data_IF_066899187350
#
_entry.id   IF_066899187350
#
_cell.length_a   1.000
_cell.length_b   1.000
_cell.length_c   1.000
_cell.angle_alpha   90.00
_cell.angle_beta   90.00
_cell.angle_gamma   90.00
#
_symmetry.space_group_name_H-M   'P 1'
#
loop_
_entity.id
_entity.type
_entity.pdbx_description
1 polymer ?
#
# COMPACT_ATOMS: atom_id res chain seq x y z
N UNK A 1 -22.19 34.56 21.39
CA UNK A 1 -22.40 34.38 20.54
C UNK A 1 -21.31 33.60 19.77
N UNK A 2 -21.49 32.50 18.50
CA UNK A 2 -20.60 31.45 18.43
C UNK A 2 -19.42 31.25 18.56
N UNK A 3 -19.80 29.47 18.59
CA UNK A 3 -18.95 28.76 18.82
C UNK A 3 -17.94 28.11 17.89
N UNK A 4 -16.81 27.61 18.32
CA UNK A 4 -15.81 26.59 18.01
C UNK A 4 -15.66 26.72 16.48
N UNK A 5 -14.13 26.88 16.34
CA UNK A 5 -13.39 26.80 15.18
C UNK A 5 -13.15 25.51 15.19
N UNK A 6 -13.77 24.59 13.43
CA UNK A 6 -13.58 23.56 13.03
C UNK A 6 -12.48 23.02 13.16
N UNK A 7 -12.55 21.70 13.89
CA UNK A 7 -11.31 20.64 13.47
C UNK A 7 -11.04 20.46 12.06
N UNK A 8 -9.75 21.25 11.56
CA UNK A 8 -9.94 20.57 10.13
C UNK A 8 -9.92 18.85 9.97
N UNK A 9 -10.35 18.03 9.89
CA UNK A 9 -9.93 16.54 9.93
C UNK A 9 -9.25 16.48 8.53
N UNK A 10 -7.71 16.75 9.15
CA UNK A 10 -6.92 16.01 7.94
C UNK A 10 -7.02 14.55 8.20
N UNK A 11 -8.46 14.28 7.26
CA UNK A 11 -8.39 12.97 6.60
C UNK A 11 -6.76 12.20 6.56
N UNK A 12 -6.42 11.56 7.14
CA UNK A 12 -4.95 10.99 6.90
C UNK A 12 -5.58 9.83 5.93
N UNK A 13 -4.96 9.87 4.74
CA UNK A 13 -5.51 9.11 3.59
C UNK A 13 -5.33 7.48 4.40
N UNK A 14 -6.78 6.87 4.80
CA UNK A 14 -6.53 5.77 5.51
C UNK A 14 -5.08 4.59 5.06
N UNK A 15 -4.52 5.07 5.76
CA UNK A 15 -3.01 3.81 5.31
C UNK A 15 -4.09 2.06 5.60
N UNK A 16 -3.85 1.45 4.29
CA UNK A 16 -4.20 0.02 3.92
C UNK A 16 -3.62 -1.12 5.04
N UNK A 17 -2.62 -0.70 5.75
CA UNK A 17 -1.83 -1.10 6.95
C UNK A 17 -0.59 -1.16 6.74
N UNK A 18 0.39 -1.97 7.22
CA UNK A 18 1.65 -1.99 7.79
C UNK A 18 1.79 -2.87 6.68
N UNK A 19 3.10 -2.33 5.62
CA UNK A 19 4.16 -3.32 5.23
C UNK A 19 4.38 -4.37 5.41
N UNK A 20 4.37 -5.70 4.70
CA UNK A 20 4.88 -7.07 5.31
C UNK A 20 6.27 -7.03 4.94
N UNK A 21 6.74 -7.82 5.71
CA UNK A 21 8.45 -8.03 5.74
C UNK A 21 8.41 -9.45 5.88
N UNK A 22 9.75 -9.87 5.12
CA UNK A 22 10.61 -11.05 5.44
C UNK A 22 11.92 -10.51 5.16
N UNK A 23 12.25 -11.42 6.27
CA UNK A 23 14.11 -11.89 5.60
C UNK A 23 14.21 -13.08 4.91
N UNK A 24 15.44 -12.97 3.84
CA UNK A 24 15.75 -13.39 2.78
C UNK A 24 16.72 -14.62 3.89
N UNK A 25 17.03 -16.08 2.88
CA UNK A 25 18.37 -16.70 3.27
C UNK A 25 19.63 -15.98 3.54
N UNK A 26 19.90 -14.63 2.82
CA UNK A 26 21.13 -14.20 3.14
C UNK A 26 20.84 -13.25 4.42
N UNK A 27 19.84 -12.55 5.42
CA UNK A 27 19.35 -11.75 6.06
C UNK A 27 19.16 -10.60 5.30
N UNK A 28 19.18 -10.66 3.88
CA UNK A 28 18.50 -9.10 3.64
C UNK A 28 16.64 -9.10 4.14
N UNK A 29 16.50 -7.90 4.30
CA UNK A 29 14.62 -7.70 4.54
C UNK A 29 14.61 -7.52 3.48
N UNK A 30 13.36 -8.32 3.07
CA UNK A 30 12.33 -7.74 1.98
C UNK A 30 11.44 -7.49 1.84
N UNK A 31 10.57 -6.10 1.48
CA UNK A 31 9.20 -5.70 1.37
C UNK A 31 8.46 -6.71 0.56
N UNK A 32 7.20 -7.14 1.24
CA UNK A 32 6.36 -8.81 0.61
C UNK A 32 5.01 -7.25 0.72
N UNK A 33 4.94 -7.19 -1.00
CA UNK A 33 3.46 -6.71 -1.58
C UNK A 33 2.54 -7.87 -2.24
N UNK A 34 1.00 -7.53 -1.67
CA UNK A 34 0.11 -8.89 -2.07
C UNK A 34 0.67 -8.58 -3.69
N UNK A 35 0.22 -10.08 -4.56
CA UNK A 35 -0.03 -9.78 -5.87
C UNK A 35 -0.91 -9.33 -6.51
N UNK A 36 -1.95 -9.12 -5.71
CA UNK A 36 -3.32 -8.65 -6.24
C UNK A 36 -3.32 -7.16 -5.59
N UNK A 37 -4.05 -6.17 -6.62
CA UNK A 37 -4.51 -4.82 -6.34
C UNK A 37 -5.37 -5.10 -5.45
N UNK A 38 -6.26 -3.82 -3.95
CA UNK A 38 -6.93 -3.96 -3.08
C UNK A 38 -8.22 -4.34 -3.93
N UNK A 39 -8.59 -4.09 -5.17
CA UNK A 39 -9.97 -4.87 -5.62
C UNK A 39 -9.80 -6.08 -5.83
N UNK A 40 -8.71 -6.70 -6.15
CA UNK A 40 -8.72 -8.01 -5.59
C UNK A 40 -8.69 -8.58 -7.43
N UNK A 41 -8.81 -7.66 -8.52
CA UNK A 41 -9.13 -8.08 -10.18
C UNK A 41 -8.07 -7.96 -10.66
N UNK A 42 -6.65 -7.86 -10.01
CA UNK A 42 -5.50 -7.33 -11.35
C UNK A 42 -4.57 -7.98 -10.29
N UNK A 43 -3.46 -8.46 -11.19
CA UNK A 43 -2.43 -9.31 -10.81
C UNK A 43 -1.37 -8.31 -11.10
N UNK A 44 -0.43 -7.58 -9.77
CA UNK A 44 0.31 -6.33 -10.10
C UNK A 44 1.57 -7.05 -10.98
N UNK A 45 2.28 -8.14 -10.81
CA UNK A 45 3.63 -8.15 -11.38
C UNK A 45 2.93 -8.44 -13.00
N UNK A 46 1.61 -8.67 -13.83
CA UNK A 46 1.68 -8.88 -15.05
C UNK A 46 0.54 -7.90 -15.38
N UNK A 47 -0.11 -6.76 -14.88
CA UNK A 47 -0.68 -5.83 -15.25
C UNK A 47 0.32 -4.41 -14.93
N UNK A 48 1.32 -4.56 -13.98
CA UNK A 48 1.98 -3.03 -14.30
C UNK A 48 1.66 -2.66 -12.82
N UNK A 49 2.32 -1.92 -11.84
CA UNK A 49 2.75 -1.40 -11.00
C UNK A 49 3.31 -0.20 -10.77
N UNK A 50 3.13 0.99 -9.98
CA UNK A 50 3.94 1.63 -9.39
C UNK A 50 3.77 2.00 -8.09
N UNK A 51 5.68 2.20 -7.49
CA UNK A 51 5.79 1.93 -5.80
C UNK A 51 6.47 3.48 -5.72
N UNK A 52 6.21 4.12 -4.81
CA UNK A 52 6.57 5.77 -4.69
C UNK A 52 6.88 5.63 -2.89
N UNK A 53 7.42 5.62 -2.71
CA UNK A 53 8.01 5.62 -0.90
C UNK A 53 8.56 7.14 -0.56
N UNK A 54 7.41 7.64 0.39
CA UNK A 54 7.29 9.26 1.14
C UNK A 54 7.24 9.28 2.42
N UNK A 55 8.04 9.74 3.64
CA UNK A 55 7.83 10.27 4.88
C UNK A 55 7.61 9.02 5.70
N UNK A 56 8.19 7.29 5.59
CA UNK A 56 7.82 6.00 5.96
C UNK A 56 6.72 5.48 5.51
N UNK A 57 5.89 6.26 4.19
CA UNK A 57 4.66 5.29 3.47
C UNK A 57 5.35 5.07 2.63
N UNK A 58 5.07 3.81 1.84
CA UNK A 58 4.96 2.93 0.78
C UNK A 58 3.59 3.53 -0.06
N UNK A 59 3.60 4.28 -1.15
CA UNK A 59 2.66 4.47 -2.01
C UNK A 59 2.69 3.41 -3.00
N UNK A 60 1.08 2.69 -3.19
CA UNK A 60 1.54 1.80 -4.35
C UNK A 60 -0.05 2.18 -5.35
N UNK A 61 0.35 1.91 -6.58
CA UNK A 61 -0.57 2.62 -7.50
C UNK A 61 -0.59 1.04 -8.52
N UNK A 62 -1.64 0.50 -8.98
CA UNK A 62 -2.08 -0.44 -9.96
C UNK A 62 -2.74 0.20 -11.10
N UNK A 63 -1.76 -0.01 -12.29
CA UNK A 63 -1.68 1.10 -13.48
C UNK A 63 -2.75 0.24 -13.96
N UNK A 64 -3.36 -0.53 -14.44
CA UNK A 64 -4.67 -1.01 -14.60
C UNK A 64 -5.93 -0.28 -14.09
N UNK A 65 -5.80 0.14 -13.12
CA UNK A 65 -6.88 0.18 -12.09
C UNK A 65 -6.90 2.15 -12.38
N UNK A 66 -5.54 2.78 -12.12
CA UNK A 66 -5.42 4.01 -12.68
C UNK A 66 -5.59 4.58 -13.78
N UNK A 67 -5.43 3.96 -15.04
CA UNK A 67 -6.03 3.67 -16.22
C UNK A 67 -7.79 3.87 -16.62
N UNK A 68 -8.12 2.83 -15.50
CA UNK A 68 -9.75 2.91 -15.19
C UNK A 68 -10.19 4.07 -14.41
N UNK A 69 -9.51 5.08 -13.72
CA UNK A 69 -9.68 5.90 -12.84
C UNK A 69 -10.70 5.14 -11.94
N UNK A 70 -10.31 4.27 -11.15
CA UNK A 70 -11.17 3.22 -10.04
C UNK A 70 -10.57 4.04 -9.12
N UNK A 71 -11.29 4.30 -7.91
CA UNK A 71 -11.35 4.87 -6.92
C UNK A 71 -10.12 3.99 -5.69
N UNK A 72 -9.91 3.00 -5.93
CA UNK A 72 -9.02 2.12 -5.10
C UNK A 72 -7.77 1.77 -6.01
N UNK A 73 -7.36 2.43 -6.82
CA UNK A 73 -6.15 2.77 -7.68
C UNK A 73 -4.99 2.20 -7.48
N UNK A 74 -5.17 3.59 -5.92
CA UNK A 74 -3.38 3.48 -5.17
C UNK A 74 -4.02 3.13 -3.70
N UNK A 75 -2.72 2.48 -2.90
CA UNK A 75 -2.75 2.29 -1.26
C UNK A 75 -1.94 2.48 -0.98
N UNK A 76 -1.39 2.86 0.43
CA UNK A 76 -0.67 2.94 1.62
C UNK A 76 -0.23 2.40 2.63
N UNK A 77 0.69 1.93 2.15
CA UNK A 77 1.32 1.04 3.25
C UNK A 77 2.60 2.07 4.28
N UNK A 78 2.22 1.53 5.83
CA UNK A 78 3.19 1.98 6.54
C UNK A 78 4.35 1.24 6.82
N UNK A 79 5.51 1.99 6.47
CA UNK A 79 6.91 1.13 6.50
C UNK A 79 7.38 1.18 7.87
N UNK A 80 7.59 0.12 8.18
CA UNK A 80 8.56 -0.20 9.39
C UNK A 80 10.24 0.37 9.47
N UNK A 81 10.44 1.53 8.86
CA UNK A 81 11.79 1.70 8.65
C UNK A 81 12.15 2.20 7.21
N UNK A 82 13.40 2.23 6.80
CA UNK A 82 13.68 2.63 5.47
C UNK A 82 13.43 1.29 4.54
N UNK A 83 12.56 2.05 3.53
CA UNK A 83 12.23 1.03 2.20
C UNK A 83 13.73 -0.01 1.75
N UNK A 84 13.37 -1.28 2.04
CA UNK A 84 14.57 -2.55 1.38
C UNK A 84 14.91 -2.18 -0.33
N UNK A 85 15.55 -2.42 -0.35
CA UNK A 85 15.90 -2.28 -1.86
C UNK A 85 15.32 -3.55 -2.64
N UNK A 86 14.65 -4.46 -2.39
CA UNK A 86 14.15 -5.97 -2.64
C UNK A 86 12.53 -5.67 -2.28
N UNK A 87 11.70 -5.97 -3.54
CA UNK A 87 10.23 -6.02 -2.73
C UNK A 87 9.57 -7.64 -3.59
N UNK A 88 9.12 -8.49 -3.08
CA UNK A 88 8.39 -9.84 -3.43
C UNK A 88 7.30 -9.54 -3.60
N UNK A 89 6.43 -10.20 -4.59
CA UNK A 89 5.22 -10.46 -4.89
C UNK A 89 4.69 -11.66 -3.51
N UNK A 90 3.88 -11.54 -2.90
CA UNK A 90 2.75 -12.95 -1.85
C UNK A 90 1.89 -13.19 -3.04
N UNK A 91 1.32 -14.55 -3.07
CA UNK A 91 -0.10 -15.17 -3.43
C UNK A 91 -0.82 -14.86 -2.45
N UNK A 92 -0.74 -14.89 -1.43
CA UNK A 92 -1.83 -14.83 -0.67
C UNK A 92 -2.51 -13.05 -0.28
N UNK A 93 -3.71 -13.31 -0.77
CA UNK A 93 -4.48 -12.14 -0.54
C UNK A 93 -4.43 -11.26 0.52
N UNK A 94 -4.90 -10.40 0.05
CA UNK A 94 -4.85 -9.33 1.81
C UNK A 94 -5.88 -9.96 3.06
N UNK A 95 -5.37 -10.50 3.61
CA UNK A 95 -6.46 -10.47 4.28
C UNK A 95 -7.17 -9.42 4.92
N UNK A 96 -8.45 -9.62 4.40
CA UNK A 96 -9.61 -8.61 4.49
C UNK A 96 -9.18 -7.81 6.00
N UNK A 97 -10.08 -6.89 5.90
CA UNK A 97 -10.20 -5.80 7.26
C UNK A 97 -11.01 -6.77 8.13
N UNK A 98 -10.83 -7.22 8.83
CA UNK A 98 -11.32 -7.80 9.80
C UNK A 98 -12.59 -6.72 10.23
N UNK A 99 -14.30 -7.12 10.49
CA UNK A 99 -15.12 -6.30 10.59
C UNK A 99 -15.22 -5.47 12.01
#
# INVERSE_FOLDING_TARGET
MARLGEPRIVTRPRSHGRARYRVDGTGNRVLVLPMRCPSGRHVLPTTGYRTTSRDGVLHVECTACATASSPDHAWRLDLAGELPPTAEFDAEPYASPHP
#
